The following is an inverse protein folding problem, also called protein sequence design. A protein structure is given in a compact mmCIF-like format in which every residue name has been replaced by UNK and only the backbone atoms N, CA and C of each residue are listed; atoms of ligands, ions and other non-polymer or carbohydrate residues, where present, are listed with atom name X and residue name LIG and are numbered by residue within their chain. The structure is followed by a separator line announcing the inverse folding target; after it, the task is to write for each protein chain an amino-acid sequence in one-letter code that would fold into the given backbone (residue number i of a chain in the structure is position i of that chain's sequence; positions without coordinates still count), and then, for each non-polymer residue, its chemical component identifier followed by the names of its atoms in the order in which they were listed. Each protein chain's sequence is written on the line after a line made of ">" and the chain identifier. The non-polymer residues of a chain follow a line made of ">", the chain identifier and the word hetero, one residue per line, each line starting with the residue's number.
data_IF_243716323867
#
_entry.id   IF_243716323867
#
_cell.length_a   1.000
_cell.length_b   1.000
_cell.length_c   1.000
_cell.angle_alpha   90.00
_cell.angle_beta   90.00
_cell.angle_gamma   90.00
#
_symmetry.space_group_name_H-M   'P 1'
#
loop_
_entity.id
_entity.type
_entity.pdbx_description
1 polymer ?
#
# COMPACT_ATOMS: atom_id res chain seq x y z
N UNK A 1 5.04 18.59 -19.46
CA UNK A 1 4.39 17.85 -17.71
C UNK A 1 4.41 19.53 -17.34
N UNK A 2 5.34 19.86 -17.51
CA UNK A 2 5.27 21.28 -16.66
C UNK A 2 3.86 22.63 -16.72
N UNK A 3 3.67 22.57 -18.48
CA UNK A 3 3.12 23.74 -19.51
C UNK A 3 1.64 24.10 -18.61
N UNK A 4 1.11 23.54 -17.64
CA UNK A 4 0.45 23.81 -16.78
C UNK A 4 0.51 24.81 -15.72
N UNK A 5 1.64 24.87 -15.06
CA UNK A 5 2.54 25.93 -14.15
C UNK A 5 2.43 27.30 -14.85
N UNK A 6 2.24 27.39 -16.30
CA UNK A 6 2.50 28.80 -16.68
C UNK A 6 1.44 29.52 -16.08
N UNK A 7 0.18 28.87 -15.99
CA UNK A 7 -1.49 29.40 -15.40
C UNK A 7 -1.75 29.49 -14.26
N UNK A 8 -0.50 28.98 -13.42
CA UNK A 8 -0.48 28.91 -11.45
C UNK A 8 -0.24 29.91 -10.97
N UNK A 9 -1.18 31.15 -10.86
CA UNK A 9 -0.71 32.22 -10.47
C UNK A 9 0.26 32.35 -9.13
N UNK A 10 0.49 31.37 -8.66
CA UNK A 10 1.01 30.96 -7.40
C UNK A 10 2.63 30.57 -7.87
N UNK A 11 2.58 29.91 -8.47
CA UNK A 11 4.00 29.61 -9.24
C UNK A 11 4.09 29.39 -10.67
N UNK A 12 4.41 30.75 -11.32
CA UNK A 12 4.50 31.14 -12.45
C UNK A 12 6.03 31.46 -12.68
N UNK A 13 6.57 31.25 -11.26
CA UNK A 13 8.00 31.65 -11.29
C UNK A 13 8.67 30.88 -11.47
N UNK A 14 8.14 29.26 -10.84
CA UNK A 14 8.60 28.30 -10.48
C UNK A 14 8.84 27.64 -11.87
N UNK A 15 8.22 27.90 -12.66
CA UNK A 15 7.96 27.84 -14.32
C UNK A 15 9.23 27.78 -14.87
N UNK A 16 9.41 29.10 -15.07
CA UNK A 16 10.46 29.60 -15.77
C UNK A 16 12.03 29.55 -15.07
N UNK A 17 11.65 29.16 -13.60
CA UNK A 17 13.12 28.92 -13.18
C UNK A 17 13.68 27.67 -13.79
N UNK A 18 12.77 26.28 -13.88
CA UNK A 18 12.53 24.63 -13.79
C UNK A 18 12.32 24.27 -15.06
N UNK A 19 11.36 25.25 -16.04
CA UNK A 19 11.39 24.71 -17.33
C UNK A 19 12.50 23.51 -18.29
N UNK A 20 13.56 24.58 -18.49
CA UNK A 20 14.79 24.03 -19.27
C UNK A 20 15.60 22.73 -18.58
N UNK A 21 15.74 22.94 -16.85
CA UNK A 21 16.16 21.95 -16.20
C UNK A 21 15.72 21.60 -15.04
N UNK A 22 14.63 20.63 -14.97
CA UNK A 22 13.93 20.36 -13.89
C UNK A 22 14.44 19.31 -12.61
N UNK A 23 14.74 19.74 -11.78
CA UNK A 23 15.63 19.05 -10.54
C UNK A 23 14.22 17.98 -10.31
N UNK A 24 14.90 16.74 -10.01
CA UNK A 24 14.33 15.47 -9.16
C UNK A 24 13.40 15.83 -8.18
N UNK A 25 13.40 16.68 -7.48
CA UNK A 25 12.58 16.86 -6.23
C UNK A 25 11.35 17.83 -6.70
N UNK A 26 11.79 18.71 -7.36
CA UNK A 26 10.80 19.69 -8.32
C UNK A 26 10.01 18.84 -9.16
N UNK A 27 9.98 17.67 -9.74
CA UNK A 27 9.42 16.92 -10.23
C UNK A 27 8.61 16.19 -9.64
N UNK A 28 9.12 15.84 -8.40
CA UNK A 28 8.31 14.93 -7.18
C UNK A 28 7.20 15.29 -6.69
N UNK A 29 7.34 16.91 -6.58
CA UNK A 29 6.06 17.59 -5.73
C UNK A 29 4.76 18.19 -6.67
N UNK A 30 5.17 18.05 -7.98
CA UNK A 30 3.82 17.82 -8.98
C UNK A 30 3.16 16.48 -9.36
N UNK A 31 4.43 15.66 -9.75
CA UNK A 31 3.77 14.22 -9.93
C UNK A 31 2.59 13.65 -9.30
N UNK A 32 1.53 12.94 -9.46
CA UNK A 32 0.39 12.04 -9.15
C UNK A 32 1.31 10.65 -8.00
N UNK A 33 0.44 10.28 -7.23
CA UNK A 33 1.37 9.23 -6.88
C UNK A 33 1.04 8.13 -7.60
N UNK A 34 0.56 7.99 -8.82
CA UNK A 34 0.51 7.22 -9.67
C UNK A 34 1.95 7.45 -10.37
N UNK A 35 2.11 9.00 -10.95
CA UNK A 35 3.53 8.88 -11.69
C UNK A 35 4.75 8.76 -10.97
N UNK A 36 4.30 8.88 -9.67
CA UNK A 36 5.75 8.47 -8.40
C UNK A 36 5.87 7.12 -8.49
N UNK A 37 5.05 6.38 -8.87
CA UNK A 37 5.01 4.81 -9.05
C UNK A 37 5.95 4.45 -9.68
N UNK A 38 5.62 4.79 -11.29
CA UNK A 38 6.07 5.07 -12.35
C UNK A 38 7.48 5.10 -12.21
N UNK A 39 7.89 6.56 -11.37
CA UNK A 39 8.84 6.88 -11.40
C UNK A 39 9.79 6.45 -10.70
N UNK A 40 9.27 5.64 -9.53
CA UNK A 40 10.21 4.35 -8.28
C UNK A 40 10.85 3.37 -9.70
N UNK A 41 9.57 2.78 -10.24
CA UNK A 41 10.12 1.64 -11.51
C UNK A 41 11.28 1.87 -12.10
N UNK A 42 10.69 3.16 -13.05
CA UNK A 42 11.92 3.70 -13.98
C UNK A 42 13.26 3.87 -13.28
N UNK A 43 13.52 4.34 -12.26
CA UNK A 43 14.55 4.91 -11.39
C UNK A 43 15.36 3.35 -10.48
N UNK A 44 14.81 2.29 -10.55
CA UNK A 44 15.55 0.94 -10.16
C UNK A 44 15.96 0.68 -11.88
N UNK A 45 14.93 0.31 -12.40
CA UNK A 45 15.52 -0.05 -13.76
C UNK A 45 16.67 0.38 -14.61
N UNK A 46 16.94 1.85 -14.69
CA UNK A 46 17.81 2.47 -14.67
C UNK A 46 19.33 2.65 -14.11
N UNK A 47 19.26 2.51 -12.58
CA UNK A 47 20.54 2.65 -11.72
C UNK A 47 20.50 1.48 -10.95
N UNK A 48 19.16 0.48 -10.73
CA UNK A 48 19.82 -0.91 -10.31
C UNK A 48 20.19 -0.61 -8.46
N UNK A 49 19.59 0.64 -8.20
CA UNK A 49 19.79 0.91 -6.61
C UNK A 49 18.65 -0.14 -6.12
N UNK A 50 19.66 -0.94 -4.85
CA UNK A 50 19.07 -2.26 -3.90
C UNK A 50 17.64 -1.39 -3.45
N UNK A 51 17.55 -0.51 -2.66
CA UNK A 51 16.78 -0.18 -1.84
C UNK A 51 15.45 0.52 -2.80
N UNK A 52 15.67 0.43 -3.87
CA UNK A 52 14.28 0.36 -4.60
C UNK A 52 13.56 -1.31 -5.19
N UNK A 53 14.16 -2.18 -5.30
CA UNK A 53 13.85 -3.38 -5.74
C UNK A 53 12.84 -4.17 -5.51
N UNK A 54 12.36 -4.15 -3.60
CA UNK A 54 11.50 -4.22 -3.67
C UNK A 54 10.00 -3.14 -3.66
N UNK A 55 10.72 -2.33 -3.53
CA UNK A 55 9.84 -0.88 -3.33
C UNK A 55 8.91 -0.94 -5.28
N UNK A 56 9.75 -1.23 -6.25
CA UNK A 56 9.63 -0.93 -7.80
C UNK A 56 7.63 -1.84 -7.68
N UNK A 57 8.20 -3.19 -7.18
CA UNK A 57 6.96 -4.23 -7.71
C UNK A 57 5.58 -3.94 -5.79
N UNK A 58 5.95 -3.14 -5.41
CA UNK A 58 5.29 -3.03 -4.29
C UNK A 58 4.22 -1.58 -3.90
N UNK A 59 4.96 -0.67 -4.55
CA UNK A 59 3.90 0.50 -4.32
C UNK A 59 2.88 0.84 -5.06
N UNK A 60 2.64 0.16 -5.89
CA UNK A 60 1.61 0.25 -6.62
C UNK A 60 0.44 -0.56 -5.99
N UNK A 61 0.75 -1.42 -4.99
CA UNK A 61 -0.61 -2.03 -4.33
C UNK A 61 -0.67 -1.02 -3.34
N UNK A 62 -0.09 -0.21 -2.67
CA UNK A 62 0.23 1.19 -1.88
C UNK A 62 -1.15 2.10 -2.63
N UNK A 63 -0.76 2.16 -4.06
CA UNK A 63 -1.62 3.23 -4.48
C UNK A 63 -2.83 2.98 -4.49
N UNK A 64 -3.41 1.76 -4.97
CA UNK A 64 -4.72 0.85 -4.71
C UNK A 64 -5.79 1.41 -3.45
N UNK A 65 -5.02 1.21 -2.08
CA UNK A 65 -5.80 1.48 -1.01
C UNK A 65 -5.82 2.74 -1.07
N UNK A 66 -4.54 3.61 -1.44
CA UNK A 66 -4.97 4.94 -1.30
C UNK A 66 -5.95 5.87 -2.17
N UNK A 67 -6.07 5.28 -3.22
CA UNK A 67 -7.56 5.64 -4.54
C UNK A 67 -8.63 5.13 -3.89
N UNK A 68 -8.43 3.91 -3.22
CA UNK A 68 -10.13 3.30 -2.35
C UNK A 68 -10.42 4.37 -1.19
N UNK A 69 -9.57 4.90 -0.27
CA UNK A 69 -9.50 5.98 0.33
C UNK A 69 -9.85 7.17 -0.29
N UNK A 70 -9.00 7.64 -1.00
CA UNK A 70 -9.45 9.13 -1.46
C UNK A 70 -10.74 8.98 -2.01
N UNK A 71 -11.41 8.25 -2.85
CA UNK A 71 -12.71 7.86 -3.74
C UNK A 71 -13.50 7.69 -3.06
N UNK A 72 -13.77 7.68 -1.25
CA UNK A 72 -14.53 6.26 -0.77
C UNK A 72 -14.82 5.49 -1.14
N UNK A 73 -14.18 4.43 -2.20
CA UNK A 73 -14.51 3.66 -2.32
C UNK A 73 -14.34 2.04 -1.25
N UNK A 74 -15.70 1.47 -1.05
CA UNK A 74 -15.76 0.66 0.14
C UNK A 74 -14.47 -0.42 0.20
N UNK A 75 -13.79 -0.51 1.22
CA UNK A 75 -12.39 -1.29 1.24
C UNK A 75 -13.26 -3.06 1.73
N UNK A 76 -13.84 -2.86 2.10
CA UNK A 76 -14.56 -4.44 2.64
C UNK A 76 -15.33 -4.97 1.94
N UNK A 77 -15.80 -4.22 0.74
CA UNK A 77 -16.71 -4.75 -0.21
C UNK A 77 -15.84 -5.83 -1.01
N UNK A 78 -16.46 -7.50 -0.52
CA UNK A 78 -15.77 -8.55 -1.34
C UNK A 78 -14.88 -9.11 -0.48
N UNK A 79 -14.65 -8.59 0.63
CA UNK A 79 -13.86 -8.71 1.19
C UNK A 79 -13.22 -10.40 1.77
N UNK A 80 -14.49 -11.34 1.44
CA UNK A 80 -14.52 -12.61 2.37
C UNK A 80 -14.24 -13.35 1.16
N UNK A 81 -14.43 -13.04 -0.37
CA UNK A 81 -14.01 -13.66 -1.41
C UNK A 81 -12.71 -13.94 -1.82
N UNK A 82 -12.56 -15.37 -2.22
CA UNK A 82 -10.82 -15.94 -2.12
C UNK A 82 -10.30 -16.51 -3.27
N UNK A 83 -11.10 -15.88 -4.54
CA UNK A 83 -10.68 -16.31 -5.63
C UNK A 83 -10.87 -15.07 -6.88
N UNK A 84 -10.65 -13.67 -6.64
CA UNK A 84 -10.02 -12.64 -7.13
C UNK A 84 -9.03 -12.52 -8.04
N UNK A 85 -8.12 -13.37 -7.85
CA UNK A 85 -6.47 -13.14 -7.92
C UNK A 85 -6.29 -14.61 -8.37
N UNK A 86 -5.77 -14.93 -9.18
CA UNK A 86 -5.22 -16.17 -9.56
C UNK A 86 -4.02 -16.36 -8.32
N UNK A 87 -3.29 -17.66 -8.50
CA UNK A 87 -2.04 -17.98 -7.40
C UNK A 87 -0.84 -17.11 -7.88
N UNK A 88 -0.86 -17.12 -9.38
CA UNK A 88 0.24 -17.05 -9.82
C UNK A 88 0.39 -15.40 -9.70
N UNK A 89 -0.73 -14.76 -9.87
CA UNK A 89 -0.74 -13.16 -9.95
C UNK A 89 -0.20 -12.39 -8.69
N UNK A 90 -0.40 -13.27 -7.48
CA UNK A 90 0.24 -12.95 -6.24
C UNK A 90 1.57 -12.78 -5.79
N UNK A 91 2.00 -11.61 -5.17
CA UNK A 91 3.04 -10.59 -5.18
C UNK A 91 4.05 -11.92 -4.25
N UNK A 92 4.53 -11.90 -4.91
CA UNK A 92 6.21 -13.33 -3.84
C UNK A 92 6.70 -12.32 -2.95
N UNK A 93 6.42 -11.29 -2.47
CA UNK A 93 7.27 -10.42 -1.66
C UNK A 93 6.21 -10.55 -0.46
N UNK A 94 4.94 -10.15 -0.98
CA UNK A 94 4.08 -10.00 -0.03
C UNK A 94 3.83 -11.55 0.73
N UNK A 95 3.77 -12.55 -0.18
CA UNK A 95 3.59 -13.68 0.11
C UNK A 95 4.59 -14.47 1.39
N UNK A 96 6.08 -13.63 1.01
CA UNK A 96 6.87 -14.01 2.17
C UNK A 96 6.98 -13.12 2.95
N UNK A 97 6.30 -12.46 3.00
CA UNK A 97 6.31 -11.22 4.69
C UNK A 97 4.86 -11.95 5.29
N UNK A 98 3.97 -12.65 5.12
CA UNK A 98 3.19 -12.90 5.47
C UNK A 98 3.50 -14.18 6.14
N UNK A 99 4.44 -14.79 5.17
CA UNK A 99 4.82 -16.42 5.74
C UNK A 99 5.92 -16.05 7.00
N UNK A 100 6.70 -15.25 7.26
CA UNK A 100 7.80 -14.66 7.87
C UNK A 100 6.83 -14.32 9.37
N UNK A 101 5.42 -13.61 9.33
CA UNK A 101 4.70 -13.53 10.20
C UNK A 101 4.00 -14.68 11.10
N UNK A 102 4.64 -16.05 10.70
CA UNK A 102 3.90 -17.15 11.20
C UNK A 102 2.89 -17.54 10.62
N UNK A 103 2.06 -17.28 9.99
CA UNK A 103 0.82 -17.45 8.91
C UNK A 103 0.67 -18.86 8.10
N UNK A 104 0.01 -19.52 8.16
CA UNK A 104 -0.10 -20.73 7.88
C UNK A 104 0.07 -20.59 6.13
N UNK A 105 0.67 -21.36 5.60
CA UNK A 105 0.68 -21.57 3.69
C UNK A 105 -0.59 -21.55 3.18
N UNK A 106 -1.57 -22.60 3.98
CA UNK A 106 -2.78 -23.01 3.20
C UNK A 106 -3.82 -21.62 3.48
N UNK A 107 -4.27 -20.78 5.04
CA UNK A 107 -4.72 -19.68 5.14
C UNK A 107 -4.16 -18.42 4.04
N UNK A 108 -2.88 -17.94 4.07
CA UNK A 108 -2.31 -17.02 2.97
C UNK A 108 -2.66 -17.17 1.36
N UNK A 109 -2.64 -18.58 1.23
CA UNK A 109 -2.76 -18.94 -0.22
C UNK A 109 -4.43 -18.82 -0.67
N UNK A 110 -4.94 -18.66 0.52
CA UNK A 110 -6.56 -18.37 0.48
C UNK A 110 -6.57 -16.89 0.82
N UNK A 111 -6.57 -16.33 1.36
CA UNK A 111 -6.72 -15.02 1.71
C UNK A 111 -5.84 -13.84 0.69
N UNK A 112 -4.62 -14.21 0.66
CA UNK A 112 -4.22 -13.44 -0.17
C UNK A 112 -4.53 -13.58 -1.81
N UNK A 113 -5.93 -13.72 -2.21
CA UNK A 113 -6.41 -13.97 -3.29
C UNK A 113 -7.08 -13.05 -3.58
N UNK A 114 -7.38 -12.56 -2.40
CA UNK A 114 -7.93 -10.99 -2.30
C UNK A 114 -7.60 -9.27 -2.73
N UNK A 115 -7.75 -9.08 -3.89
CA UNK A 115 -6.93 -7.76 -3.84
C UNK A 115 -7.11 -6.20 -2.90
N UNK A 116 -8.45 -6.81 -2.22
CA UNK A 116 -7.83 -5.65 -0.63
C UNK A 116 -7.38 -6.05 0.22
N UNK A 117 -7.32 -7.82 0.14
CA UNK A 117 -6.67 -8.04 1.59
C UNK A 117 -5.20 -8.33 1.12
N UNK A 118 -4.87 -8.44 0.01
CA UNK A 118 -3.69 -8.52 -0.87
C UNK A 118 -2.72 -6.84 -0.52
N UNK A 119 -4.02 -6.04 -1.37
CA UNK A 119 -2.93 -4.81 -1.23
C UNK A 119 -3.11 -3.80 0.30
N UNK A 120 -3.84 -4.37 1.26
CA UNK A 120 -3.86 -3.70 2.62
C UNK A 120 -2.31 -4.54 3.23
N UNK A 121 -2.11 -6.06 2.93
CA UNK A 121 -0.96 -6.36 3.24
C UNK A 121 0.23 -5.59 2.85
N UNK A 122 0.59 -5.33 1.73
CA UNK A 122 1.42 -4.84 0.52
C UNK A 122 1.52 -3.29 1.31
N UNK A 123 0.52 -2.95 1.80
CA UNK A 123 0.71 -1.12 2.45
C UNK A 123 1.51 -1.44 3.66
N UNK A 124 1.20 -2.68 4.78
CA UNK A 124 1.96 -2.88 5.95
C UNK A 124 3.68 -3.19 5.09
N UNK A 125 3.77 -4.19 4.52
CA UNK A 125 4.89 -4.59 3.94
C UNK A 125 5.62 -2.99 3.39
N UNK A 126 4.77 -2.16 2.91
CA UNK A 126 5.89 -1.02 2.08
C UNK A 126 6.06 0.15 3.25
N UNK A 127 5.18 -0.22 4.21
CA UNK A 127 5.50 1.01 5.77
C UNK A 127 6.56 0.45 6.43
N UNK A 128 6.53 -0.53 6.90
CA UNK A 128 7.58 -1.63 7.24
C UNK A 128 9.18 -1.39 6.59
N UNK A 129 8.95 -1.01 5.54
CA UNK A 129 10.52 -0.40 4.60
C UNK A 129 10.74 1.09 4.50
N UNK A 130 9.94 1.63 4.53
CA UNK A 130 10.22 3.39 4.40
C UNK A 130 10.44 4.18 5.39
N UNK A 131 9.25 3.58 6.58
CA UNK A 131 8.98 4.39 7.56
C UNK A 131 10.14 4.41 8.44
N UNK A 132 11.16 4.59 8.92
CA UNK A 132 12.30 3.93 9.79
C UNK A 132 11.95 4.73 11.61
N UNK A 133 11.25 5.63 11.43
CA UNK A 133 10.66 5.76 12.91
C UNK A 133 9.66 4.74 13.86
N UNK A 134 10.65 4.12 14.66
CA UNK A 134 10.06 2.98 16.07
C UNK A 134 8.60 3.68 16.23
N UNK A 135 8.81 4.81 16.66
CA UNK A 135 8.20 5.08 17.65
C UNK A 135 6.64 5.42 16.39
N UNK A 136 6.42 6.26 15.36
CA UNK A 136 5.54 6.29 14.31
C UNK A 136 5.27 4.75 14.17
N UNK A 137 6.02 4.18 13.56
CA UNK A 137 5.07 2.82 13.45
C UNK A 137 4.20 1.90 14.39
N UNK A 138 4.89 1.91 15.90
CA UNK A 138 4.21 1.27 17.40
C UNK A 138 3.08 2.22 17.12
N UNK A 139 3.16 3.54 17.18
CA UNK A 139 1.44 4.76 17.01
C UNK A 139 0.50 4.41 15.80
N UNK A 140 0.71 3.96 14.88
CA UNK A 140 0.30 3.42 13.51
C UNK A 140 -0.15 1.94 14.12
N UNK A 141 0.51 1.00 14.38
CA UNK A 141 0.48 -0.12 14.85
C UNK A 141 -0.78 -0.44 15.97
N UNK A 142 -0.67 0.27 17.00
CA UNK A 142 -1.78 1.07 18.21
C UNK A 142 -3.04 1.63 17.35
N UNK A 143 -3.14 2.31 16.45
CA UNK A 143 -4.11 2.70 16.05
C UNK A 143 -5.06 1.85 15.15
N UNK A 144 -4.37 1.02 14.54
CA UNK A 144 -4.99 -0.16 13.84
C UNK A 144 -5.19 -1.41 15.00
N UNK A 145 -4.54 -1.87 16.28
CA UNK A 145 -5.33 -2.30 16.89
C UNK A 145 -6.69 -1.82 17.75
N UNK A 146 -6.68 -0.67 17.81
CA UNK A 146 -8.19 0.49 17.89
C UNK A 146 -8.91 -0.02 17.54
N UNK A 147 -9.33 0.26 16.15
CA UNK A 147 -9.93 -0.27 14.98
C UNK A 147 -10.35 -1.62 15.07
N UNK A 148 -9.12 -2.73 15.12
CA UNK A 148 -9.65 -4.00 15.29
C UNK A 148 -10.50 -4.15 16.57
N UNK A 149 -10.05 -3.71 17.47
CA UNK A 149 -11.29 -3.34 18.55
C UNK A 149 -12.79 -3.33 18.69
N UNK A 150 -12.56 -2.08 18.08
CA UNK A 150 -13.95 -1.36 17.30
C UNK A 150 -14.36 -2.31 17.20
N UNK A 151 -14.07 -3.07 15.49
CA UNK A 151 -14.84 -3.50 14.34
C UNK A 151 -15.52 -4.52 14.87
N UNK A 152 -15.08 -5.47 16.49
CA UNK A 152 -16.10 -6.13 17.49
C UNK A 152 -17.23 -6.21 17.98
N UNK A 153 -17.50 -4.41 17.61
CA UNK A 153 -18.88 -3.55 17.97
C UNK A 153 -20.17 -4.57 17.87
N UNK A 154 -20.11 -4.89 16.28
CA UNK A 154 -21.17 -4.81 15.90
C UNK A 154 -21.18 -6.50 15.31
N UNK A 155 -20.37 -7.76 16.39
CA UNK A 155 -20.08 -8.95 15.95
C UNK A 155 -21.27 -9.55 15.52
N UNK A 156 -22.33 -9.58 15.93
CA UNK A 156 -23.15 -10.21 15.91
C UNK A 156 -24.15 -10.49 14.34
N UNK A 157 -23.63 -9.21 13.70
CA UNK A 157 -23.95 -9.38 11.79
C UNK A 157 -23.14 -10.27 10.88
N UNK A 158 -22.07 -10.34 11.80
CA UNK A 158 -20.60 -11.04 11.13
C UNK A 158 -20.62 -12.64 11.15
N UNK A 159 -21.07 -12.61 9.45
CA UNK A 159 -20.74 -14.26 9.32
C UNK A 159 -19.26 -14.94 9.57
N UNK A 160 -19.05 -16.09 9.42
CA UNK A 160 -17.98 -17.03 9.52
C UNK A 160 -17.04 -16.90 8.44
N UNK A 161 -17.06 -15.93 7.25
CA UNK A 161 -16.30 -15.62 6.44
C UNK A 161 -15.40 -14.69 6.85
N UNK A 162 -16.46 -13.58 7.34
CA UNK A 162 -16.09 -12.15 7.78
C UNK A 162 -14.97 -12.06 8.91
N UNK A 163 -15.34 -13.44 10.15
CA UNK A 163 -14.85 -13.33 11.29
C UNK A 163 -13.37 -14.05 10.85
N UNK A 164 -13.04 -14.89 9.67
CA UNK A 164 -11.63 -15.35 9.87
C UNK A 164 -10.65 -14.12 8.53
N UNK A 165 -11.60 -13.60 7.95
CA UNK A 165 -10.56 -12.29 7.80
C UNK A 165 -10.24 -11.90 8.62
N UNK A 166 -11.28 -11.30 9.65
CA UNK A 166 -11.30 -10.33 10.87
C UNK A 166 -9.96 -10.87 11.83
N UNK A 167 -9.79 -12.23 11.81
CA UNK A 167 -8.78 -12.96 12.50
C UNK A 167 -7.43 -13.23 11.47
N UNK A 168 -7.53 -13.11 10.58
CA UNK A 168 -6.13 -12.97 9.84
C UNK A 168 -5.84 -11.79 10.03
N UNK A 169 -6.31 -10.89 10.16
CA UNK A 169 -5.77 -9.37 10.66
C UNK A 169 -5.26 -9.05 11.83
N UNK A 170 -5.97 -9.91 12.50
CA UNK A 170 -5.16 -10.04 13.94
C UNK A 170 -3.80 -10.95 14.25
N UNK A 171 -3.67 -11.99 13.52
CA UNK A 171 -2.73 -12.95 13.45
C UNK A 171 -1.41 -11.84 12.60
N UNK A 172 -1.94 -11.21 11.90
CA UNK A 172 -0.44 -10.27 11.03
C UNK A 172 -0.06 -9.11 12.49
N UNK A 173 -0.94 -8.74 12.75
CA UNK A 173 -0.91 -7.49 14.20
C UNK A 173 -0.34 -7.97 15.20
N UNK A 174 -0.47 -9.51 15.36
CA UNK A 174 0.19 -9.73 16.82
C UNK A 174 1.89 -10.19 16.26
N UNK A 175 2.02 -10.44 15.36
CA UNK A 175 3.07 -10.32 14.68
C UNK A 175 3.99 -9.56 13.68
N UNK A 176 3.53 -8.38 13.56
CA UNK A 176 3.75 -7.56 12.88
C UNK A 176 4.68 -6.79 13.57
#
# INVERSE_FOLDING_TARGET
>A
MLKHLKYDSYRCLDYEKYETNTPIWFLIEYIQFGDLCCFIEFFYDRYHIEEYKELCKTVRFVKNIRNKAAHNTPILNNIVLTTQMAGKDKSVLITQFVKRLGISKNRLNKRLRNYNIHDMVAMLFVYDKIVMSPNMRKYRVQEFNQFMIRAKRNSDIYDERFVSVYNFFNDILDNY
#
